data_IF_829586088090
#
_entry.id   IF_829586088090
#
_cell.length_a   1.000
_cell.length_b   1.000
_cell.length_c   1.000
_cell.angle_alpha   90.00
_cell.angle_beta   90.00
_cell.angle_gamma   90.00
#
_symmetry.space_group_name_H-M   'P 1'
#
loop_
_entity.id
_entity.type
_entity.pdbx_description
1 polymer ?
#
# COMPACT_ATOMS: atom_id res chain seq x y z
N UNK A 1 1.49 -8.29 -44.13
CA UNK A 1 1.41 -7.99 -42.73
C UNK A 1 1.75 -8.76 -41.84
N UNK A 2 2.54 -8.43 -41.54
CA UNK A 2 3.58 -9.20 -40.44
C UNK A 2 3.02 -8.93 -39.26
N UNK A 3 1.87 -9.97 -38.81
CA UNK A 3 1.74 -9.88 -36.65
C UNK A 3 3.40 -10.47 -36.28
N UNK A 4 3.81 -9.27 -35.68
CA UNK A 4 4.52 -9.65 -34.40
C UNK A 4 4.08 -9.91 -33.45
N UNK A 5 4.49 -11.05 -33.22
CA UNK A 5 4.31 -11.75 -31.71
C UNK A 5 5.11 -11.42 -30.59
N UNK A 6 4.40 -10.47 -30.02
CA UNK A 6 4.88 -9.37 -28.44
C UNK A 6 5.24 -10.57 -27.81
N UNK A 7 6.94 -11.36 -27.55
CA UNK A 7 7.34 -12.05 -26.76
C UNK A 7 7.27 -11.58 -25.40
N UNK A 8 7.13 -12.82 -24.81
CA UNK A 8 6.56 -12.75 -23.23
C UNK A 8 7.28 -12.12 -22.35
N UNK A 9 7.07 -11.43 -21.61
CA UNK A 9 8.53 -10.60 -20.69
C UNK A 9 7.70 -10.58 -19.30
N UNK A 10 8.33 -11.83 -18.27
CA UNK A 10 7.69 -11.56 -16.95
C UNK A 10 8.42 -10.25 -16.60
N UNK A 11 7.46 -8.78 -16.21
CA UNK A 11 8.31 -7.71 -15.83
C UNK A 11 8.20 -7.82 -14.53
N UNK A 12 8.98 -7.76 -13.57
CA UNK A 12 9.01 -7.35 -12.01
C UNK A 12 8.99 -6.14 -12.26
N UNK A 13 8.43 -5.41 -11.54
CA UNK A 13 8.24 -3.67 -11.31
C UNK A 13 8.17 -3.95 -9.74
N UNK A 14 9.62 -3.34 -9.40
CA UNK A 14 10.00 -2.62 -7.86
C UNK A 14 9.12 -1.43 -7.68
N UNK A 15 8.14 -1.35 -7.38
CA UNK A 15 8.18 0.19 -6.79
C UNK A 15 8.61 0.83 -5.41
N UNK A 16 9.22 1.04 -5.02
CA UNK A 16 9.80 1.84 -3.73
C UNK A 16 9.07 2.74 -3.73
N UNK A 17 8.72 3.30 -2.03
CA UNK A 17 8.44 4.40 -1.58
C UNK A 17 9.52 4.90 0.21
N UNK A 18 9.50 5.26 -0.03
CA UNK A 18 10.48 5.94 1.16
C UNK A 18 10.08 7.41 1.46
N UNK A 19 9.52 7.43 3.04
CA UNK A 19 10.13 8.81 3.72
C UNK A 19 11.09 9.10 4.75
N UNK A 20 12.14 10.06 4.51
CA UNK A 20 13.15 10.21 5.30
C UNK A 20 11.88 10.77 6.93
N UNK A 21 12.78 10.19 7.79
CA UNK A 21 12.36 11.01 9.12
C UNK A 21 13.41 11.35 9.95
N UNK A 22 13.56 12.33 10.48
CA UNK A 22 14.28 12.33 12.04
C UNK A 22 13.99 11.39 12.87
N UNK A 23 14.97 10.45 13.86
CA UNK A 23 14.07 9.84 14.71
C UNK A 23 13.66 10.21 16.10
N UNK A 24 12.30 10.72 16.14
CA UNK A 24 11.86 11.15 17.12
C UNK A 24 11.44 9.80 18.08
N UNK A 25 11.87 9.32 19.19
CA UNK A 25 11.03 8.40 19.84
C UNK A 25 9.43 8.29 19.71
N UNK A 26 9.03 7.46 19.08
CA UNK A 26 8.01 7.36 18.63
C UNK A 26 7.49 6.45 20.00
N UNK A 27 6.40 7.39 20.94
CA UNK A 27 6.35 6.36 22.55
C UNK A 27 4.80 6.03 21.77
N UNK A 28 5.29 4.66 21.89
CA UNK A 28 4.39 3.42 21.53
C UNK A 28 3.36 3.31 22.74
N UNK A 29 2.16 3.97 22.68
CA UNK A 29 1.50 4.04 24.03
C UNK A 29 0.39 2.58 23.95
N UNK A 30 0.87 1.77 24.74
CA UNK A 30 0.22 0.65 25.01
C UNK A 30 -1.80 0.57 25.22
N UNK A 31 -2.04 0.14 24.48
CA UNK A 31 -3.69 0.40 24.04
C UNK A 31 -4.27 0.07 25.80
N UNK A 32 -4.89 1.51 26.20
CA UNK A 32 -5.46 0.96 27.58
C UNK A 32 -6.42 -0.01 28.45
N UNK A 33 -6.73 -1.02 27.25
CA UNK A 33 -7.14 -2.09 27.55
C UNK A 33 -6.47 -3.64 26.79
N UNK A 34 -5.53 -3.84 26.90
CA UNK A 34 -4.49 -5.05 27.02
C UNK A 34 -4.64 -6.15 27.85
N UNK A 35 -6.16 -5.45 28.97
CA UNK A 35 -6.23 -6.26 29.50
C UNK A 35 -6.97 -7.76 29.30
N UNK A 36 -8.13 -7.59 27.70
CA UNK A 36 -9.28 -8.14 27.34
C UNK A 36 -8.31 -9.27 26.57
N UNK A 37 -9.12 -10.86 26.77
CA UNK A 37 -8.22 -11.77 25.61
C UNK A 37 -8.32 -11.37 24.35
N UNK A 38 -8.81 -10.40 23.28
CA UNK A 38 -9.01 -10.10 22.27
C UNK A 38 -7.97 -8.91 22.01
N UNK A 39 -7.68 -8.02 23.14
CA UNK A 39 -6.82 -7.29 22.72
C UNK A 39 -5.30 -8.01 23.23
N UNK A 40 -5.34 -8.82 23.63
CA UNK A 40 -3.79 -10.05 23.19
C UNK A 40 -3.40 -10.51 22.31
N UNK A 41 -4.75 -11.07 21.58
CA UNK A 41 -4.49 -12.44 21.23
C UNK A 41 -2.96 -12.06 19.87
N UNK A 42 -2.39 -13.13 19.43
CA UNK A 42 -1.72 -12.86 18.02
C UNK A 42 -2.73 -12.81 16.92
N UNK A 43 -2.46 -12.01 16.56
CA UNK A 43 -3.33 -11.91 14.79
C UNK A 43 -2.89 -12.60 13.35
N UNK A 44 -1.64 -12.91 13.94
CA UNK A 44 -0.40 -13.21 12.93
C UNK A 44 -0.48 -11.98 11.84
N UNK A 45 0.12 -12.98 10.58
CA UNK A 45 0.67 -11.80 9.92
C UNK A 45 -0.01 -10.87 8.70
N UNK A 46 -1.36 -11.36 8.90
CA UNK A 46 -2.57 -10.77 8.23
C UNK A 46 -4.32 -11.31 8.79
N UNK A 47 -4.17 -9.31 9.15
CA UNK A 47 -5.33 -9.44 9.40
C UNK A 47 -6.55 -9.00 8.17
N UNK A 48 -7.86 -9.31 8.44
CA UNK A 48 -8.68 -8.56 7.71
C UNK A 48 -9.77 -8.12 8.86
N UNK A 49 -9.63 -7.03 8.51
CA UNK A 49 -10.92 -5.70 9.42
C UNK A 49 -11.50 -4.64 8.93
N UNK A 50 -11.63 -3.70 9.49
CA UNK A 50 -12.09 -2.58 9.16
C UNK A 50 -11.17 -1.53 10.15
N UNK A 51 -10.24 -1.21 8.83
CA UNK A 51 -9.16 -0.11 9.58
C UNK A 51 -9.04 1.60 9.61
N UNK A 52 -9.18 2.05 10.32
CA UNK A 52 -9.13 3.39 10.43
C UNK A 52 -7.58 3.86 9.74
N UNK A 53 -7.83 4.71 8.83
CA UNK A 53 -6.86 4.89 7.75
C UNK A 53 -5.80 5.77 8.16
N UNK A 54 -4.68 5.68 8.63
CA UNK A 54 -3.81 6.21 9.73
C UNK A 54 -3.05 7.13 9.01
N UNK A 55 -3.15 7.16 7.50
CA UNK A 55 -2.82 8.08 6.50
C UNK A 55 -3.73 9.58 6.76
N UNK A 56 -4.90 9.31 6.63
CA UNK A 56 -5.62 9.89 6.84
C UNK A 56 -5.80 11.42 7.75
N UNK A 57 -5.36 12.72 7.38
CA UNK A 57 -4.99 13.58 7.69
C UNK A 57 -6.26 14.16 8.73
N UNK A 58 -7.57 14.08 8.44
CA UNK A 58 -8.95 14.01 8.88
C UNK A 58 -9.23 13.09 9.84
N UNK A 59 -8.34 11.88 10.23
CA UNK A 59 -9.14 10.41 10.84
C UNK A 59 -10.54 9.92 10.95
N UNK A 60 -10.89 10.23 9.59
CA UNK A 60 -12.30 9.88 9.63
C UNK A 60 -12.57 8.34 8.96
N UNK A 61 -11.42 8.58 7.83
CA UNK A 61 -11.85 7.52 6.77
C UNK A 61 -11.83 6.31 7.64
N UNK A 62 -12.18 5.21 7.40
CA UNK A 62 -12.10 3.61 7.84
C UNK A 62 -11.78 2.77 6.67
N UNK A 63 -11.25 2.45 6.17
CA UNK A 63 -10.93 0.86 4.78
C UNK A 63 -11.78 0.41 5.26
N UNK A 64 -12.57 -0.25 4.39
CA UNK A 64 -14.24 -1.39 5.11
C UNK A 64 -13.30 -2.50 4.53
N UNK A 65 -12.73 -3.03 3.61
CA UNK A 65 -12.60 -4.46 3.54
C UNK A 65 -10.63 -4.53 3.47
N UNK A 66 -9.93 -4.18 5.01
CA UNK A 66 -9.13 -3.71 5.45
C UNK A 66 -8.09 -5.14 4.98
N UNK A 67 -7.05 -5.25 4.52
CA UNK A 67 -6.00 -6.22 4.46
C UNK A 67 -4.89 -5.62 5.37
N UNK A 68 -4.66 -6.04 6.05
CA UNK A 68 -3.55 -5.44 6.93
C UNK A 68 -2.59 -6.41 6.96
N UNK A 69 -1.72 -6.06 6.69
CA UNK A 69 -0.24 -7.10 6.41
C UNK A 69 1.22 -6.92 7.07
N UNK A 70 1.24 -7.73 7.76
CA UNK A 70 2.61 -7.21 8.89
C UNK A 70 4.11 -7.74 8.10
N UNK A 71 4.90 -6.47 7.96
CA UNK A 71 6.13 -6.88 6.84
C UNK A 71 7.32 -7.35 7.62
N UNK A 72 7.29 -7.30 9.09
CA UNK A 72 8.03 -7.42 10.24
C UNK A 72 9.03 -6.10 10.68
N UNK A 73 9.60 -5.85 11.66
CA UNK A 73 10.35 -5.26 11.73
C UNK A 73 9.48 -4.02 12.36
N UNK A 74 8.31 -4.21 12.99
CA UNK A 74 7.51 -3.04 13.01
C UNK A 74 6.69 -2.57 12.07
N UNK A 75 7.01 -2.55 11.07
CA UNK A 75 6.38 -2.03 9.37
C UNK A 75 5.05 -3.05 9.14
N UNK A 76 3.70 -2.26 9.02
CA UNK A 76 2.62 -2.90 8.17
C UNK A 76 2.42 -2.08 7.34
N UNK A 77 1.79 -2.69 6.23
CA UNK A 77 0.64 -1.79 5.32
C UNK A 77 -0.79 -2.54 5.41
N UNK A 78 -1.67 -1.61 4.51
CA UNK A 78 -3.40 -2.35 4.82
C UNK A 78 -4.03 -2.08 3.39
N UNK A 79 -4.58 -2.60 2.81
CA UNK A 79 -4.75 -3.12 1.35
C UNK A 79 -6.28 -2.41 1.18
N UNK A 80 -7.28 -1.83 0.66
CA UNK A 80 -8.43 -1.90 0.59
C UNK A 80 -8.82 -3.12 -0.35
N UNK A 81 -9.39 -4.40 -0.20
CA UNK A 81 -10.20 -5.34 -0.97
C UNK A 81 -11.46 -5.08 -1.70
N UNK A 82 -12.01 -3.74 -1.66
CA UNK A 82 -13.02 -2.84 -2.34
C UNK A 82 -12.29 -2.03 -3.81
N UNK A 83 -11.39 -1.15 -3.41
CA UNK A 83 -10.92 0.09 -4.49
C UNK A 83 -9.38 -1.11 -5.05
N UNK A 84 -8.56 -2.19 -4.14
CA UNK A 84 -7.63 -2.57 -4.61
C UNK A 84 -6.20 -1.44 -4.91
N UNK A 85 -6.49 -0.61 -3.02
CA UNK A 85 -5.06 0.58 -3.28
C UNK A 85 -4.92 0.39 -1.98
N UNK A 86 -3.53 0.51 -1.98
CA UNK A 86 -2.63 0.43 -0.76
C UNK A 86 -2.88 1.64 0.20
N UNK A 87 -3.82 1.52 0.88
CA UNK A 87 -4.61 2.65 1.85
C UNK A 87 -3.74 3.23 2.71
N UNK A 88 -2.46 2.66 3.22
CA UNK A 88 -1.77 3.14 4.01
C UNK A 88 -0.48 2.44 4.18
N UNK A 89 0.94 2.52 4.29
CA UNK A 89 2.06 2.10 5.21
C UNK A 89 2.33 2.67 6.00
N UNK A 90 2.98 1.86 7.20
CA UNK A 90 3.20 2.52 8.71
C UNK A 90 4.37 1.69 9.03
N UNK A 91 5.20 2.62 10.36
CA UNK A 91 5.93 1.79 11.12
C UNK A 91 5.90 1.87 12.55
N UNK A 92 6.21 1.38 13.39
CA UNK A 92 5.45 1.53 14.89
C UNK A 92 4.93 0.14 15.51
N UNK A 93 4.82 -0.95 14.36
CA UNK A 93 3.75 -2.10 15.33
C UNK A 93 2.96 -2.46 13.97
N UNK A 94 1.81 -3.15 14.25
CA UNK A 94 0.99 -3.77 13.01
C UNK A 94 -0.36 -2.92 13.51
N UNK A 95 -1.34 -3.76 14.07
CA UNK A 95 -2.64 -3.25 14.77
C UNK A 95 -2.99 -3.28 16.00
N UNK A 96 -3.84 -2.65 16.44
CA UNK A 96 -4.30 -2.19 17.48
C UNK A 96 -5.65 -2.62 17.49
N UNK A 97 -5.95 -3.36 18.00
CA UNK A 97 -7.14 -3.98 18.46
C UNK A 97 -8.16 -3.63 19.54
N UNK A 98 -7.68 -3.09 20.64
CA UNK A 98 -8.08 -2.54 21.80
C UNK A 98 -9.88 -1.93 21.66
N UNK A 99 -9.81 -1.62 20.93
CA UNK A 99 -11.21 -0.33 20.08
C UNK A 99 -12.25 -1.37 19.76
N UNK A 100 -11.90 -2.75 19.21
CA UNK A 100 -12.83 -3.71 18.64
C UNK A 100 -13.59 -4.13 19.03
N UNK A 101 -14.74 -4.85 18.35
CA UNK A 101 -15.21 -6.15 18.61
C UNK A 101 -14.80 -7.20 19.49
N UNK A 102 -13.75 -7.70 18.59
CA UNK A 102 -13.18 -9.27 19.50
C UNK A 102 -12.47 -8.60 21.17
N UNK A 103 -11.70 -7.18 21.41
CA UNK A 103 -11.09 -6.47 22.29
C UNK A 103 -12.62 -6.50 23.66
N UNK A 104 -13.56 -5.41 23.10
CA UNK A 104 -14.84 -5.15 23.77
C UNK A 104 -15.83 -6.30 23.94
N UNK A 105 -15.93 -7.15 23.09
CA UNK A 105 -17.40 -8.18 23.54
C UNK A 105 -18.62 -7.74 23.12
N UNK A 106 -18.35 -6.73 22.53
CA UNK A 106 -19.84 -5.52 21.96
C UNK A 106 -19.90 -5.61 20.57
N UNK A 107 -20.83 -6.04 19.40
CA UNK A 107 -21.10 -5.79 18.62
C UNK A 107 -21.13 -4.69 17.88
N UNK A 108 -20.34 -4.11 17.05
CA UNK A 108 -20.08 -2.91 16.21
C UNK A 108 -19.09 -1.39 17.29
N UNK A 109 -18.49 -2.23 18.15
CA UNK A 109 -17.11 -2.00 18.40
C UNK A 109 -16.37 -1.37 17.36
N UNK A 110 -15.71 -0.87 17.72
CA UNK A 110 -14.92 0.30 16.16
C UNK A 110 -13.62 -0.07 15.63
N UNK A 111 -13.44 0.48 13.97
CA UNK A 111 -12.18 -0.02 13.73
C UNK A 111 -10.98 -0.41 14.17
N UNK A 112 -10.17 -1.35 14.16
CA UNK A 112 -8.83 -1.12 13.84
C UNK A 112 -7.97 0.02 13.82
N UNK A 113 -6.95 0.11 14.48
CA UNK A 113 -5.87 1.20 14.00
C UNK A 113 -4.40 0.75 14.14
N UNK A 114 -3.79 1.41 13.24
CA UNK A 114 -2.08 1.23 12.94
C UNK A 114 -1.60 1.87 14.87
N UNK A 115 -0.96 0.66 15.48
CA UNK A 115 -0.14 0.76 16.26
C UNK A 115 1.09 2.12 16.41
N UNK A 116 1.23 2.29 14.60
CA UNK A 116 2.34 3.08 14.75
C UNK A 116 1.76 4.41 14.25
N UNK A 117 3.55 5.23 13.55
CA UNK A 117 2.82 6.40 12.63
C UNK A 117 2.73 5.89 11.14
N UNK A 118 1.63 6.56 9.96
CA UNK A 118 1.67 6.07 8.41
C UNK A 118 3.15 7.04 8.04
N UNK A 119 3.60 6.16 7.17
CA UNK A 119 4.57 6.56 6.33
C UNK A 119 4.26 7.55 5.24
N UNK A 120 3.19 6.81 4.73
CA UNK A 120 2.43 6.89 3.24
C UNK A 120 1.39 6.69 3.07
N UNK A 121 0.05 6.79 2.52
CA UNK A 121 -0.89 6.31 2.33
C UNK A 121 -1.82 7.09 0.90
N UNK A 122 -2.87 6.82 0.53
CA UNK A 122 -3.60 7.06 -0.58
C UNK A 122 -5.56 7.24 -0.60
N UNK A 123 -5.61 8.01 -1.02
CA UNK A 123 -6.63 9.01 -0.43
C UNK A 123 -8.01 7.46 -1.18
N UNK A 124 -9.22 7.58 -0.65
CA UNK A 124 -10.25 6.59 -1.30
C UNK A 124 -10.91 6.97 -2.27
N UNK A 125 -10.74 5.57 -3.19
CA UNK A 125 -10.86 5.75 -4.60
C UNK A 125 -10.01 4.79 -5.16
N UNK A 126 -9.97 4.13 -6.55
CA UNK A 126 -9.46 3.13 -7.15
C UNK A 126 -8.07 3.11 -7.19
N UNK A 127 -7.32 2.03 -6.56
CA UNK A 127 -6.07 1.70 -6.52
C UNK A 127 -5.24 1.76 -7.80
N UNK A 128 -6.27 1.52 -8.84
CA UNK A 128 -5.97 1.29 -10.22
C UNK A 128 -6.68 1.68 -11.37
N UNK A 129 -6.15 2.41 -12.50
CA UNK A 129 -6.71 3.04 -13.57
C UNK A 129 -7.74 2.28 -13.95
N UNK A 130 -9.00 2.90 -13.91
CA UNK A 130 -10.02 1.37 -15.23
C UNK A 130 -9.47 2.17 -16.37
N UNK A 131 -10.88 2.01 -17.65
CA UNK A 131 -10.46 2.18 -19.13
C UNK A 131 -9.47 3.48 -19.56
N UNK A 132 -8.94 3.43 -20.45
CA UNK A 132 -7.95 4.95 -20.62
C UNK A 132 -6.83 5.12 -19.49
N UNK A 133 -6.98 4.62 -17.95
CA UNK A 133 -6.10 5.11 -16.85
C UNK A 133 -6.91 6.20 -15.84
N UNK A 134 -8.65 6.23 -16.20
CA UNK A 134 -8.83 7.13 -15.65
C UNK A 134 -9.26 6.78 -13.53
N UNK A 135 -8.91 7.47 -12.76
CA UNK A 135 -8.93 7.32 -11.48
C UNK A 135 -10.11 7.54 -10.62
N UNK A 136 -11.15 8.19 -11.80
CA UNK A 136 -12.28 8.70 -11.63
C UNK A 136 -13.33 7.30 -10.83
N UNK A 137 -14.06 7.82 -9.20
CA UNK A 137 -14.96 6.91 -8.84
C UNK A 137 -15.73 6.57 -9.40
N UNK A 138 -15.55 4.90 -9.75
CA UNK A 138 -16.48 4.61 -10.91
C UNK A 138 -17.51 3.63 -10.20
N UNK A 139 -17.87 3.55 -8.55
CA UNK A 139 -19.08 2.95 -8.19
C UNK A 139 -20.13 4.65 -7.43
N UNK A 140 -21.23 3.83 -7.93
CA UNK A 140 -22.12 4.89 -7.56
C UNK A 140 -22.73 5.62 -6.19
N UNK A 141 -22.34 5.14 -4.97
CA UNK A 141 -22.29 5.01 -3.51
C UNK A 141 -20.81 5.48 -2.91
N UNK A 142 -19.73 5.28 -4.23
CA UNK A 142 -18.24 5.06 -3.33
C UNK A 142 -17.87 3.79 -2.40
N UNK A 143 -19.00 2.67 -2.24
CA UNK A 143 -18.88 2.03 -1.72
C UNK A 143 -18.79 0.34 -2.03
N UNK A 144 -18.73 -0.64 -1.67
CA UNK A 144 -18.50 -2.00 -2.56
C UNK A 144 -17.19 -2.09 -2.95
N UNK A 145 -16.89 -3.65 -4.01
CA UNK A 145 -16.19 -3.93 -4.87
C UNK A 145 -16.11 -2.86 -6.07
N UNK A 146 -14.92 -2.51 -6.80
CA UNK A 146 -14.85 -2.19 -7.75
C UNK A 146 -15.94 -2.91 -9.37
N UNK A 147 -15.94 -2.30 -9.84
CA UNK A 147 -16.03 -2.99 -11.46
C UNK A 147 -15.35 -4.62 -11.59
N UNK A 148 -15.71 -5.57 -12.13
CA UNK A 148 -15.10 -6.44 -12.28
C UNK A 148 -14.39 -6.24 -13.75
N UNK A 149 -14.42 -5.84 -14.50
CA UNK A 149 -13.90 -5.20 -15.34
C UNK A 149 -12.63 -4.25 -15.16
N UNK A 150 -12.43 -3.73 -13.69
CA UNK A 150 -12.01 -2.30 -13.32
C UNK A 150 -10.46 -2.84 -12.41
N UNK A 151 -10.91 -3.74 -11.45
CA UNK A 151 -10.04 -4.33 -10.71
C UNK A 151 -10.74 -5.30 -9.69
N UNK A 152 -10.14 -6.21 -9.12
CA UNK A 152 -10.55 -7.64 -8.70
C UNK A 152 -9.97 -8.44 -7.76
N UNK A 153 -9.96 -8.60 -6.75
CA UNK A 153 -9.49 -9.35 -5.17
C UNK A 153 -9.44 -10.50 -5.96
N UNK A 154 -8.65 -11.50 -5.84
CA UNK A 154 -9.12 -12.86 -6.24
C UNK A 154 -8.30 -13.20 -4.84
N UNK A 155 -7.59 -12.95 -3.88
CA UNK A 155 -7.10 -13.68 -2.43
C UNK A 155 -5.64 -13.25 -2.16
N UNK A 156 -4.75 -14.40 -1.21
CA UNK A 156 -3.83 -13.62 -1.21
C UNK A 156 -2.88 -15.52 -1.10
N UNK A 157 -2.28 -15.49 -1.38
CA UNK A 157 -1.10 -16.29 -0.60
C UNK A 157 0.26 -16.45 0.58
N UNK A 158 0.56 -17.06 0.76
CA UNK A 158 1.19 -17.00 1.84
C UNK A 158 2.70 -17.79 1.62
N UNK A 159 3.99 -17.43 1.32
CA UNK A 159 5.01 -18.14 1.32
C UNK A 159 6.10 -17.50 2.39
N UNK A 160 6.72 -18.62 3.30
CA UNK A 160 7.39 -18.14 4.44
C UNK A 160 6.55 -17.34 5.49
N UNK A 161 7.45 -16.06 5.72
CA UNK A 161 7.24 -14.91 5.70
C UNK A 161 6.72 -14.05 5.05
N UNK A 162 6.52 -14.22 3.88
CA UNK A 162 5.99 -13.44 2.89
C UNK A 162 4.32 -13.48 2.35
N UNK A 163 3.79 -12.39 2.41
CA UNK A 163 2.61 -12.23 1.71
C UNK A 163 2.09 -11.94 0.25
N UNK A 164 1.34 -12.73 -0.70
CA UNK A 164 1.42 -12.37 -2.13
C UNK A 164 -0.22 -12.04 -1.98
N UNK A 165 -0.51 -10.72 -2.64
CA UNK A 165 -2.06 -10.53 -3.33
C UNK A 165 -2.39 -11.14 -4.42
N UNK A 166 -3.32 -11.47 -4.36
CA UNK A 166 -3.29 -11.66 -6.36
C UNK A 166 -5.00 -11.10 -6.30
N UNK A 167 -5.08 -10.92 -7.48
CA UNK A 167 -5.83 -9.60 -8.03
C UNK A 167 -5.95 -9.82 -9.76
N UNK A 168 -6.88 -8.82 -10.29
CA UNK A 168 -6.98 -8.99 -11.83
C UNK A 168 -6.79 -7.03 -11.77
N UNK A 169 -6.36 -6.70 -13.37
CA UNK A 169 -6.70 -5.04 -13.37
C UNK A 169 -7.12 -4.91 -15.06
N UNK A 170 -8.02 -5.17 -14.85
CA UNK A 170 -9.27 -5.81 -16.49
C UNK A 170 -9.06 -7.00 -16.33
N UNK A 171 -8.44 -8.07 -17.72
CA UNK A 171 -8.44 -9.08 -17.67
C UNK A 171 -6.68 -9.60 -17.64
N UNK A 172 -5.64 -8.64 -16.96
CA UNK A 172 -4.49 -8.93 -16.37
C UNK A 172 -4.58 -8.92 -15.39
N UNK A 173 -4.07 -10.33 -15.11
CA UNK A 173 -3.59 -10.73 -13.66
C UNK A 173 -2.28 -10.02 -13.25
N UNK A 174 -2.50 -9.79 -11.68
CA UNK A 174 -1.78 -9.42 -11.04
C UNK A 174 -1.14 -10.32 -9.80
N UNK A 175 -0.05 -10.14 -9.28
CA UNK A 175 0.48 -10.65 -8.22
C UNK A 175 1.47 -9.56 -7.61
N UNK A 176 1.05 -9.11 -6.45
CA UNK A 176 1.84 -8.10 -5.90
C UNK A 176 2.44 -8.89 -4.20
N UNK A 177 3.42 -8.57 -4.37
CA UNK A 177 4.17 -8.65 -2.64
C UNK A 177 4.98 -7.24 -2.21
N UNK A 178 3.57 -7.04 -1.41
CA UNK A 178 4.47 -6.11 -0.36
C UNK A 178 5.41 -6.48 0.29
N UNK A 179 6.91 -5.28 0.84
CA UNK A 179 7.78 -5.84 1.88
C UNK A 179 8.26 -3.99 2.12
N UNK A 180 9.62 -4.57 2.79
CA UNK A 180 10.14 -3.15 3.26
C UNK A 180 11.05 -3.42 3.32
N UNK A 181 12.27 -2.53 3.28
CA UNK A 181 13.81 -2.72 3.68
C UNK A 181 14.06 -1.54 4.02
N UNK A 182 15.06 -1.93 5.57
CA UNK A 182 15.88 -0.75 6.22
C UNK A 182 16.58 -0.06 5.56
N UNK A 183 16.73 1.07 5.62
CA UNK A 183 17.66 1.76 5.02
C UNK A 183 18.43 2.81 6.34
N UNK A 184 20.08 3.25 6.33
CA UNK A 184 20.47 4.02 7.18
C UNK A 184 19.34 5.54 7.61
N UNK A 185 18.55 5.72 6.23
CA UNK A 185 17.80 7.02 6.63
C UNK A 185 16.19 6.61 6.62
N UNK A 186 16.10 5.35 7.44
CA UNK A 186 14.57 4.76 7.66
C UNK A 186 13.89 3.61 6.80
N UNK A 187 12.81 3.06 6.92
CA UNK A 187 11.87 1.95 6.27
C UNK A 187 11.70 2.62 4.88
N UNK A 188 11.99 1.82 3.62
CA UNK A 188 11.51 2.09 2.71
C UNK A 188 10.42 0.64 2.70
N UNK A 189 9.32 1.35 2.02
CA UNK A 189 8.21 0.26 1.49
C UNK A 189 8.36 -0.14 0.21
N UNK A 190 8.06 -1.18 -0.14
CA UNK A 190 8.45 -1.92 -1.38
C UNK A 190 7.13 -2.53 -2.24
N UNK A 191 6.75 -2.66 -3.05
CA UNK A 191 5.28 -3.48 -3.77
C UNK A 191 6.30 -3.75 -4.97
N UNK A 192 6.68 -5.50 -5.07
CA UNK A 192 7.03 -5.71 -6.24
C UNK A 192 5.64 -7.11 -6.88
N UNK A 193 5.80 -6.46 -8.64
CA UNK A 193 4.46 -6.60 -9.22
C UNK A 193 4.62 -7.83 -10.33
N UNK A 194 4.25 -8.43 -10.27
CA UNK A 194 4.61 -9.72 -11.14
C UNK A 194 3.12 -8.98 -11.91
N UNK A 195 3.25 -9.04 -13.16
CA UNK A 195 1.80 -8.45 -14.67
C UNK A 195 1.74 -9.36 -15.26
N UNK A 196 0.77 -10.18 -15.64
CA UNK A 196 0.40 -10.95 -16.53
C UNK A 196 0.25 -10.32 -17.59
N UNK A 197 -0.21 -10.95 -19.00
CA UNK A 197 0.01 -10.19 -20.11
C UNK A 197 -1.31 -9.07 -20.40
N UNK A 198 -1.11 -8.57 -20.67
CA UNK A 198 -2.00 -7.57 -21.03
C UNK A 198 -2.65 -6.75 -22.21
N UNK A 199 -3.13 -6.50 -23.13
CA UNK A 199 -3.27 -5.32 -24.09
C UNK A 199 -3.26 -3.73 -23.62
N UNK A 200 -3.40 -3.43 -22.72
CA UNK A 200 -3.87 -2.23 -22.06
C UNK A 200 -2.56 -1.96 -21.46
N UNK A 201 -2.28 -0.49 -21.46
CA UNK A 201 -1.78 0.05 -20.67
C UNK A 201 -1.92 0.38 -18.91
N UNK A 202 -1.50 0.07 -17.96
CA UNK A 202 -1.75 -0.03 -16.55
C UNK A 202 -1.77 1.30 -15.89
N UNK A 203 -2.50 1.99 -15.43
CA UNK A 203 -1.96 2.98 -14.43
C UNK A 203 -1.92 2.53 -12.88
N UNK A 204 -1.20 3.07 -12.07
CA UNK A 204 -1.61 2.22 -10.46
C UNK A 204 -1.34 3.74 -9.69
N UNK A 205 -1.87 3.90 -8.77
CA UNK A 205 -1.92 5.04 -7.50
C UNK A 205 -0.92 4.38 -6.39
N UNK A 206 0.40 5.02 -6.27
CA UNK A 206 1.93 4.24 -5.88
C UNK A 206 1.12 5.26 -4.06
N UNK A 207 1.40 6.28 -4.40
CA UNK A 207 0.97 6.94 -2.81
C UNK A 207 0.70 8.10 -3.23
N UNK A 208 -0.03 8.88 -1.98
CA UNK A 208 -0.20 10.17 -2.56
C UNK A 208 0.50 11.54 -1.76
N UNK A 209 1.00 11.93 -2.25
CA UNK A 209 1.88 13.18 -1.27
C UNK A 209 0.89 14.38 -1.71
N UNK A 210 0.93 15.03 -0.29
CA UNK A 210 -0.43 16.31 0.35
C UNK A 210 0.48 17.61 -0.50
N UNK A 211 0.13 18.20 -1.60
CA UNK A 211 0.42 19.50 -2.05
C UNK A 211 -0.14 20.21 -3.12
N UNK A 212 -0.07 21.74 -2.55
CA UNK A 212 -0.81 22.35 -3.55
C UNK A 212 -0.89 22.97 -5.08
N UNK A 213 0.27 22.49 -4.89
CA UNK A 213 1.27 22.61 -6.18
C UNK A 213 1.99 21.36 -6.73
N UNK A 214 2.30 21.11 -8.09
CA UNK A 214 2.62 19.88 -8.81
C UNK A 214 4.23 20.06 -8.32
N UNK A 215 5.00 18.98 -7.89
CA UNK A 215 5.99 18.44 -7.54
C UNK A 215 7.10 18.71 -8.76
N UNK A 216 8.04 19.46 -8.69
CA UNK A 216 9.11 19.01 -10.09
C UNK A 216 9.96 17.78 -9.50
N UNK A 217 9.82 16.96 -10.41
CA UNK A 217 10.68 15.58 -10.60
C UNK A 217 12.14 15.84 -10.02
N UNK A 218 12.10 15.47 -8.98
CA UNK A 218 13.73 15.56 -8.72
C UNK A 218 14.49 13.90 -8.49
N UNK A 219 15.18 13.92 -9.21
CA UNK A 219 15.78 12.48 -9.54
C UNK A 219 16.62 12.33 -7.77
N UNK A 220 17.24 11.31 -7.34
CA UNK A 220 17.54 10.96 -6.09
C UNK A 220 17.72 9.47 -6.59
N UNK A 221 19.10 8.82 -6.56
CA UNK A 221 19.87 7.85 -7.01
C UNK A 221 19.89 7.19 -5.16
N UNK A 222 19.29 5.95 -5.18
CA UNK A 222 19.38 5.00 -4.00
C UNK A 222 20.40 3.54 -4.86
N UNK A 223 21.28 3.56 -4.28
CA UNK A 223 21.95 1.64 -4.72
C UNK A 223 21.10 0.89 -4.07
N UNK A 224 20.25 0.20 -5.00
CA UNK A 224 19.59 -0.79 -4.70
C UNK A 224 20.34 -1.67 -5.23
N UNK A 225 21.13 -3.12 -4.10
CA UNK A 225 21.51 -4.11 -4.90
C UNK A 225 20.90 -4.47 -6.25
N UNK A 226 21.28 -4.68 -7.33
CA UNK A 226 20.70 -5.26 -8.41
C UNK A 226 19.62 -4.83 -9.28
N UNK A 227 19.63 -3.63 -9.47
CA UNK A 227 18.54 -2.90 -10.03
C UNK A 227 19.04 -1.59 -11.09
N UNK A 228 19.47 -2.35 -12.37
CA UNK A 228 19.73 -0.75 -13.14
C UNK A 228 18.40 -0.57 -13.88
N UNK A 229 17.46 0.73 -13.14
CA UNK A 229 16.21 1.34 -13.56
C UNK A 229 16.18 2.85 -13.07
N UNK A 230 15.15 3.09 -14.02
CA UNK A 230 15.10 4.46 -13.28
C UNK A 230 14.03 4.96 -12.08
N UNK A 231 15.19 5.12 -11.03
CA UNK A 231 14.21 6.19 -9.93
C UNK A 231 13.19 7.47 -10.07
N UNK A 232 12.00 7.49 -10.15
CA UNK A 232 11.11 9.05 -10.59
C UNK A 232 11.25 9.21 -8.98
N UNK A 233 11.76 9.95 -8.05
CA UNK A 233 11.59 10.72 -6.89
C UNK A 233 10.62 11.82 -7.22
N UNK A 234 9.62 11.70 -6.46
CA UNK A 234 8.30 12.57 -6.63
C UNK A 234 8.04 13.15 -5.19
N UNK A 235 9.23 13.99 -4.63
CA UNK A 235 9.56 14.85 -3.52
C UNK A 235 9.00 16.13 -3.00
N UNK A 236 8.19 15.98 -1.98
CA UNK A 236 7.76 17.34 -1.37
C UNK A 236 7.14 17.30 -0.17
N UNK A 237 7.64 18.42 0.95
CA UNK A 237 7.82 18.57 1.96
C UNK A 237 5.55 18.61 2.59
N UNK A 238 5.42 18.29 3.66
CA UNK A 238 4.09 18.39 4.47
C UNK A 238 4.39 19.68 5.22
N UNK A 239 3.68 20.95 4.78
CA UNK A 239 3.86 21.28 5.81
C UNK A 239 3.75 21.52 7.36
N UNK A 240 4.31 21.01 7.85
CA UNK A 240 4.92 21.11 9.22
C UNK A 240 5.93 19.71 9.52
N UNK A 241 6.50 19.11 8.61
CA UNK A 241 7.42 18.32 9.09
C UNK A 241 8.26 18.06 7.82
N UNK A 242 9.34 17.48 8.03
CA UNK A 242 10.63 16.79 6.85
C UNK A 242 10.13 15.42 5.78
N UNK A 243 9.05 15.03 6.00
CA UNK A 243 8.44 13.89 5.47
C UNK A 243 8.73 14.51 3.58
N UNK A 244 9.70 13.92 3.02
CA UNK A 244 9.82 13.39 2.14
C UNK A 244 9.30 12.24 1.35
N UNK A 245 8.45 12.10 0.13
CA UNK A 245 7.87 10.76 -0.24
C UNK A 245 8.51 10.62 -1.83
N UNK A 246 9.29 9.58 -2.06
CA UNK A 246 10.30 9.48 -3.25
C UNK A 246 9.12 8.07 -3.96
N UNK A 247 8.92 8.14 -4.93
CA UNK A 247 8.65 7.18 -5.43
C UNK A 247 9.79 6.42 -6.81
N UNK A 248 9.95 4.89 -6.71
CA UNK A 248 10.57 4.50 -7.29
C UNK A 248 10.80 3.15 -8.56
N UNK A 249 11.08 3.42 -9.50
CA UNK A 249 11.17 1.60 -10.25
C UNK A 249 12.02 1.35 -10.88
N UNK A 250 11.91 -0.05 -10.46
CA UNK A 250 13.12 -1.01 -10.49
C UNK A 250 12.84 -2.00 -11.20
N UNK A 251 13.88 -2.67 -12.39
CA UNK A 251 13.48 -4.28 -12.75
C UNK A 251 12.41 -4.10 -13.73
N UNK A 252 12.01 -3.04 -13.74
CA UNK A 252 11.23 -3.26 -15.01
C UNK A 252 11.50 -3.72 -16.81
N UNK A 253 11.00 -4.24 -17.64
CA UNK A 253 11.32 -4.58 -18.91
C UNK A 253 12.10 -3.27 -19.48
N UNK A 254 13.01 -3.42 -20.84
CA UNK A 254 13.41 -2.37 -21.87
C UNK A 254 12.02 -1.70 -22.43
N UNK A 255 11.69 -0.34 -22.49
CA UNK A 255 10.21 0.39 -22.79
C UNK A 255 9.30 0.53 -21.98
N UNK A 256 9.29 0.40 -20.47
CA UNK A 256 7.96 0.16 -19.49
C UNK A 256 8.58 1.57 -19.41
N UNK A 257 7.49 2.97 -18.96
CA UNK A 257 7.47 3.86 -19.05
C UNK A 257 6.31 4.13 -17.28
#
# INVERSE_FOLDING_TARGET
>A
MSHAARTATLGVVLLLCAAAWAEDEVEVKPGKDAHSLGGRMDYGQVLHYFVRNPADPAKKEVVLKGISIDLGGGNAVCYDAETMRLAAAWSGGFVDMTATTPAKGGQGAGAATATGRAVFGTRPGPGWGGKAGTLAEPRANGTGNLPVHWAQYRGLYRSGAQVVLSYTVGDTAIRELPGCTQTPDGPVFTRSLEVGKGAQDLVMVVCEVATAAAPSPTSISLPIPAASGRLAVLAQALQGGDAVTAVGVAGAPHGAT
#
